data_IF_540377160625
#
_entry.id   IF_540377160625
#
_cell.length_a   1.000
_cell.length_b   1.000
_cell.length_c   1.000
_cell.angle_alpha   90.00
_cell.angle_beta   90.00
_cell.angle_gamma   90.00
#
_symmetry.space_group_name_H-M   'P 1'
#
loop_
_entity.id
_entity.type
_entity.pdbx_description
1 polymer ?
#
# COMPACT_ATOMS: atom_id res chain seq x y z
N UNK A 1 16.88 0.80 20.35
CA UNK A 1 16.13 0.46 18.96
C UNK A 1 16.44 1.53 18.26
N UNK A 2 16.66 1.80 17.19
CA UNK A 2 15.95 2.41 16.29
C UNK A 2 15.21 2.15 15.01
N UNK A 3 14.39 2.66 14.42
CA UNK A 3 13.28 2.56 13.25
C UNK A 3 13.21 3.32 12.15
N UNK A 4 14.05 2.76 11.37
CA UNK A 4 14.16 3.80 10.09
C UNK A 4 12.33 3.37 9.23
N UNK A 5 11.55 4.48 8.56
CA UNK A 5 10.61 4.59 7.97
C UNK A 5 11.14 4.67 6.76
N UNK A 6 10.16 3.87 5.67
CA UNK A 6 10.75 4.21 4.45
C UNK A 6 9.52 3.83 3.58
N UNK A 7 9.62 4.22 1.94
CA UNK A 7 8.87 4.86 0.62
C UNK A 7 9.30 4.64 -0.43
N UNK A 8 8.59 4.95 -1.09
CA UNK A 8 8.67 4.92 -2.94
C UNK A 8 7.70 6.04 -3.01
N UNK A 9 7.91 6.43 -4.15
CA UNK A 9 6.83 7.51 -4.95
C UNK A 9 7.44 8.48 -5.99
N UNK A 10 6.15 8.32 -7.14
CA UNK A 10 6.34 8.96 -8.61
C UNK A 10 5.28 9.61 -8.93
N UNK A 11 5.21 10.38 -8.91
CA UNK A 11 3.96 11.14 -9.73
C UNK A 11 3.00 11.25 -8.84
N UNK A 12 3.05 11.55 -7.16
CA UNK A 12 2.30 11.72 -6.17
C UNK A 12 1.12 12.61 -6.59
N UNK A 13 1.50 13.25 -6.86
CA UNK A 13 0.34 15.01 -7.35
C UNK A 13 -0.34 14.20 -8.54
N UNK A 14 0.37 14.23 -9.38
CA UNK A 14 -0.47 13.67 -10.77
C UNK A 14 -1.67 12.42 -10.36
N UNK A 15 -1.03 11.22 -9.59
CA UNK A 15 -1.67 10.33 -9.47
C UNK A 15 -2.39 10.23 -7.95
N UNK A 16 -2.63 11.39 -7.23
CA UNK A 16 -3.79 11.66 -6.44
C UNK A 16 -3.35 10.96 -5.39
N UNK A 17 -2.26 10.38 -5.16
CA UNK A 17 -1.97 9.42 -3.62
C UNK A 17 -1.88 10.53 -2.52
N UNK A 18 -2.60 9.79 -1.50
CA UNK A 18 -2.45 10.59 -0.16
C UNK A 18 -0.92 10.16 0.66
N UNK A 19 -0.04 10.75 -0.67
CA UNK A 19 1.54 10.52 -0.53
C UNK A 19 2.09 11.05 1.32
N UNK A 20 1.65 12.34 1.39
CA UNK A 20 1.40 13.44 2.71
C UNK A 20 1.07 12.92 4.07
N UNK A 21 -0.04 11.78 3.64
CA UNK A 21 -1.01 11.35 4.76
C UNK A 21 -0.25 10.20 5.30
N UNK A 22 0.17 9.62 4.17
CA UNK A 22 1.24 8.30 4.55
C UNK A 22 2.19 8.80 4.98
N UNK A 23 2.89 9.37 4.80
CA UNK A 23 4.65 9.85 5.59
C UNK A 23 4.41 10.25 6.69
N UNK A 24 3.44 11.34 6.66
CA UNK A 24 2.85 11.96 8.44
C UNK A 24 2.29 10.93 9.03
N UNK A 25 1.25 10.20 8.86
CA UNK A 25 0.99 9.01 9.57
C UNK A 25 2.10 7.93 10.49
N UNK A 26 3.21 7.72 9.85
CA UNK A 26 4.17 7.20 10.14
C UNK A 26 5.69 7.89 10.53
N UNK A 27 5.76 9.03 10.47
CA UNK A 27 6.66 10.14 11.32
C UNK A 27 6.79 9.83 12.72
N UNK A 28 5.81 10.12 13.52
CA UNK A 28 5.60 9.95 15.02
C UNK A 28 6.48 8.42 15.66
N UNK A 29 6.37 7.69 14.58
CA UNK A 29 6.92 6.14 15.26
C UNK A 29 8.23 6.01 14.62
N UNK A 30 8.93 6.68 13.92
CA UNK A 30 10.45 6.41 13.13
C UNK A 30 11.40 7.56 13.45
N UNK A 31 12.33 7.63 13.49
CA UNK A 31 13.70 7.60 14.14
C UNK A 31 14.13 8.44 12.76
N UNK A 32 14.02 8.32 11.44
CA UNK A 32 14.72 8.56 10.27
C UNK A 32 13.18 7.66 9.32
N UNK A 33 13.10 8.47 8.04
CA UNK A 33 12.31 7.88 7.41
C UNK A 33 12.73 8.35 5.76
N UNK A 34 13.34 7.65 4.77
CA UNK A 34 13.93 7.26 3.49
C UNK A 34 12.92 7.16 2.36
N UNK A 35 12.86 8.54 1.85
CA UNK A 35 12.00 8.51 0.14
C UNK A 35 13.24 8.40 -0.90
N UNK A 36 12.23 7.09 -1.59
CA UNK A 36 12.97 7.43 -3.34
C UNK A 36 11.89 7.85 -4.02
N UNK A 37 12.50 8.96 -4.55
CA UNK A 37 11.80 9.90 -5.40
C UNK A 37 12.38 9.84 -6.60
N UNK A 38 11.36 8.91 -7.62
CA UNK A 38 11.28 8.60 -9.13
C UNK A 38 11.49 9.91 -9.68
N UNK A 39 12.16 10.58 -10.78
CA UNK A 39 12.34 11.35 -11.45
C UNK A 39 10.53 11.52 -11.90
N UNK A 40 10.07 12.72 -11.96
CA UNK A 40 8.98 12.57 -12.24
C UNK A 40 8.21 13.96 -13.40
N UNK A 41 7.07 14.09 -13.54
CA UNK A 41 6.67 15.06 -14.34
C UNK A 41 5.46 16.32 -13.75
N UNK A 42 5.68 15.75 -12.30
CA UNK A 42 5.12 16.66 -11.62
C UNK A 42 5.46 17.38 -10.08
N UNK A 43 4.95 18.08 -9.25
CA UNK A 43 4.80 18.67 -8.47
C UNK A 43 5.94 18.16 -6.97
N UNK A 44 5.65 16.54 -7.29
CA UNK A 44 5.83 15.41 -6.10
C UNK A 44 7.03 16.10 -5.39
N UNK A 45 8.32 16.23 -6.19
CA UNK A 45 9.04 16.35 -5.13
C UNK A 45 9.54 17.54 -4.63
N UNK A 46 9.21 18.59 -5.17
CA UNK A 46 8.79 19.85 -4.00
C UNK A 46 7.83 19.75 -3.04
N UNK A 47 6.83 18.95 -3.43
CA UNK A 47 6.25 18.50 -2.19
C UNK A 47 6.71 17.54 -1.03
N UNK A 48 7.45 17.14 -1.25
CA UNK A 48 8.26 16.19 -0.55
C UNK A 48 9.43 17.13 0.11
N UNK A 49 9.95 18.14 -0.90
CA UNK A 49 11.08 18.56 0.10
C UNK A 49 10.65 20.34 0.73
N UNK A 50 9.06 20.13 0.69
CA UNK A 50 8.68 20.99 1.73
C UNK A 50 8.12 20.46 2.83
N UNK A 51 7.55 19.56 3.04
CA UNK A 51 7.53 18.46 4.33
C UNK A 51 8.27 18.19 4.97
N UNK A 52 9.99 17.61 4.08
CA UNK A 52 10.88 17.48 5.48
C UNK A 52 11.32 19.09 5.51
N UNK A 53 10.93 19.92 5.14
CA UNK A 53 11.61 21.25 6.07
C UNK A 53 10.77 22.01 7.09
N UNK A 54 8.89 21.39 6.49
CA UNK A 54 8.12 22.08 7.68
C UNK A 54 8.04 21.28 8.70
N UNK A 55 7.83 19.99 8.61
CA UNK A 55 7.26 18.95 9.47
C UNK A 55 8.16 17.59 9.55
N UNK A 56 9.04 17.42 8.91
CA UNK A 56 10.02 16.57 9.20
C UNK A 56 10.94 16.38 9.87
N UNK A 57 11.00 17.19 10.95
CA UNK A 57 11.38 17.52 12.06
C UNK A 57 13.50 16.96 11.81
N UNK A 58 14.10 17.16 10.97
CA UNK A 58 15.49 16.33 10.76
C UNK A 58 15.34 14.67 10.41
N UNK A 59 14.38 14.53 10.32
CA UNK A 59 13.95 12.72 10.08
C UNK A 59 13.96 12.28 8.73
N UNK A 60 13.23 13.40 7.76
CA UNK A 60 13.19 13.14 6.26
C UNK A 60 14.47 13.45 5.78
N UNK A 61 14.74 11.72 4.90
CA UNK A 61 15.98 11.67 3.98
C UNK A 61 15.16 11.40 2.68
N UNK A 62 15.57 12.45 1.73
CA UNK A 62 14.93 12.26 0.34
C UNK A 62 15.67 12.24 -0.84
N UNK A 63 16.03 11.24 -1.57
CA UNK A 63 16.85 11.38 -2.71
C UNK A 63 15.84 11.06 -4.01
N UNK A 64 16.54 11.48 -5.43
CA UNK A 64 16.05 11.02 -6.16
C UNK A 64 16.56 9.71 -7.18
N UNK A 65 15.55 8.84 -8.02
CA UNK A 65 15.70 7.89 -8.29
C UNK A 65 15.67 7.97 -9.64
N UNK A 66 15.84 6.79 -10.58
CA UNK A 66 15.53 6.93 -11.93
C UNK A 66 14.59 5.02 -12.13
N UNK A 67 13.58 5.54 -12.51
CA UNK A 67 12.31 4.34 -13.18
C UNK A 67 12.66 3.70 -14.36
N UNK A 68 13.35 2.66 -14.76
CA UNK A 68 13.92 2.33 -16.21
C UNK A 68 12.23 1.52 -17.08
N UNK A 69 11.39 2.27 -17.25
CA UNK A 69 10.14 1.49 -17.37
C UNK A 69 9.48 1.56 -18.88
N UNK A 70 11.09 1.85 -19.56
CA UNK A 70 11.55 1.48 -20.84
C UNK A 70 12.04 -0.14 -21.08
N UNK A 71 12.47 -0.89 -20.13
CA UNK A 71 13.04 -1.91 -19.64
C UNK A 71 11.87 -2.90 -19.47
N UNK A 72 12.10 -3.85 -20.18
CA UNK A 72 11.14 -5.17 -20.73
C UNK A 72 10.90 -5.94 -19.90
N UNK A 73 11.89 -6.65 -18.44
CA UNK A 73 12.40 -7.27 -17.99
C UNK A 73 11.96 -6.61 -16.37
N UNK A 74 11.91 -5.37 -16.04
CA UNK A 74 11.49 -4.39 -15.17
C UNK A 74 9.85 -4.07 -14.54
N UNK A 75 9.57 -4.64 -15.88
CA UNK A 75 7.69 -4.16 -16.13
C UNK A 75 7.48 -5.71 -15.96
N UNK A 76 7.67 -7.01 -15.81
CA UNK A 76 7.13 -7.83 -15.59
C UNK A 76 7.03 -8.37 -14.03
N UNK A 77 5.69 -7.91 -13.90
CA UNK A 77 5.06 -8.18 -12.42
C UNK A 77 4.83 -7.01 -11.62
N UNK A 78 5.33 -5.68 -12.09
CA UNK A 78 5.58 -5.16 -11.25
C UNK A 78 7.08 -4.55 -10.59
N UNK A 79 8.20 -5.34 -11.01
CA UNK A 79 9.64 -5.84 -10.79
C UNK A 79 9.97 -4.30 -10.36
N UNK A 80 9.98 -3.41 -11.08
CA UNK A 80 10.24 -2.13 -10.87
C UNK A 80 10.06 -1.10 -9.44
N UNK A 81 8.85 -1.85 -8.93
CA UNK A 81 8.33 -1.31 -7.37
C UNK A 81 9.33 -1.91 -6.39
N UNK A 82 9.20 -2.90 -6.76
CA UNK A 82 10.50 -3.82 -5.60
C UNK A 82 11.82 -3.24 -5.50
N UNK A 83 12.26 -3.14 -6.79
CA UNK A 83 14.14 -2.67 -7.15
C UNK A 83 13.59 -0.95 -5.93
N UNK A 84 13.05 -0.38 -6.30
CA UNK A 84 12.99 0.84 -5.67
C UNK A 84 12.84 0.84 -4.21
N UNK A 85 12.00 -0.05 -4.22
CA UNK A 85 12.22 -0.26 -2.58
C UNK A 85 12.93 -0.57 -1.84
N UNK A 86 13.88 -1.51 -2.82
CA UNK A 86 14.89 -1.88 -2.21
C UNK A 86 16.15 -0.98 -1.73
N UNK A 87 15.84 -0.35 -2.92
CA UNK A 87 17.13 0.81 -2.82
C UNK A 87 16.76 2.00 -1.90
N UNK A 88 15.04 2.17 -1.40
CA UNK A 88 14.88 3.07 -0.38
C UNK A 88 15.50 1.89 1.17
N UNK A 89 15.12 0.81 1.39
CA UNK A 89 15.58 0.10 2.21
C UNK A 89 17.49 0.10 2.56
N UNK A 90 17.95 -0.27 1.42
CA UNK A 90 19.56 -0.13 1.81
C UNK A 90 20.15 1.43 1.88
N UNK A 91 19.00 2.78 2.17
CA UNK A 91 19.98 3.60 2.88
C UNK A 91 18.80 3.48 4.18
N UNK A 92 18.13 2.86 4.73
CA UNK A 92 17.64 2.52 6.49
C UNK A 92 19.09 2.12 6.85
N UNK A 93 19.02 2.61 8.18
CA UNK A 93 20.16 2.52 8.82
C UNK A 93 19.29 1.92 10.37
N UNK A 94 18.15 2.00 10.71
CA UNK A 94 17.08 1.54 11.38
C UNK A 94 17.72 -0.24 11.92
N UNK A 95 17.79 -0.53 13.22
CA UNK A 95 17.59 -1.49 13.33
C UNK A 95 16.28 -2.45 13.12
N UNK A 96 14.75 -1.38 13.00
CA UNK A 96 13.59 -2.19 11.90
C UNK A 96 13.45 -1.29 11.32
N UNK A 97 12.97 -1.49 9.88
CA UNK A 97 12.44 -0.96 8.69
C UNK A 97 11.24 -0.59 8.66
N UNK A 98 10.22 -0.04 8.26
CA UNK A 98 9.00 0.06 8.35
C UNK A 98 8.72 0.54 7.12
N UNK A 99 7.98 0.06 6.23
CA UNK A 99 7.85 0.50 4.90
C UNK A 99 5.85 0.64 4.67
N UNK A 100 5.79 1.84 3.84
CA UNK A 100 4.11 2.00 4.05
C UNK A 100 3.92 2.67 2.79
N UNK A 101 3.19 2.23 1.61
CA UNK A 101 3.07 2.63 0.29
C UNK A 101 2.35 4.21 0.65
N UNK A 102 2.52 4.70 -0.84
CA UNK A 102 1.75 6.05 -1.00
C UNK A 102 0.62 6.33 -0.58
N UNK A 103 -0.52 5.29 -1.05
CA UNK A 103 -1.71 5.37 -0.48
C UNK A 103 -2.21 4.67 0.56
N UNK A 104 -1.05 4.25 1.65
CA UNK A 104 -1.27 3.79 3.08
C UNK A 104 -1.30 4.18 4.11
N UNK A 105 -1.49 4.33 4.80
CA UNK A 105 -1.85 5.51 5.66
C UNK A 105 -2.05 4.83 7.46
N UNK A 106 -1.27 4.94 8.69
CA UNK A 106 -1.98 4.31 9.66
C UNK A 106 -2.78 4.98 10.68
N UNK A 107 -3.52 5.05 11.25
CA UNK A 107 -4.33 5.49 12.04
C UNK A 107 -3.68 5.68 13.99
N UNK A 108 -3.58 7.00 14.12
CA UNK A 108 -3.11 7.37 15.72
C UNK A 108 -3.57 6.20 16.92
N UNK A 109 -4.77 5.69 16.59
CA UNK A 109 -4.94 4.63 17.56
C UNK A 109 -4.25 3.17 17.41
N UNK A 110 -3.35 3.34 17.03
CA UNK A 110 -2.78 1.50 16.76
C UNK A 110 -1.46 1.94 17.52
N UNK A 111 -0.96 3.40 17.25
CA UNK A 111 0.51 3.85 17.50
C UNK A 111 1.08 3.14 18.74
N UNK A 112 0.05 2.95 19.83
CA UNK A 112 0.37 2.44 20.79
C UNK A 112 1.02 0.61 20.81
N UNK A 113 0.01 0.04 19.89
CA UNK A 113 0.25 -1.19 19.45
C UNK A 113 1.46 -1.49 18.77
N UNK A 114 1.75 -0.42 17.63
CA UNK A 114 2.98 -1.01 16.55
C UNK A 114 4.25 -1.02 17.76
N UNK A 115 4.15 0.17 18.54
CA UNK A 115 5.57 0.45 19.96
C UNK A 115 5.71 -0.70 20.75
N UNK A 116 4.45 -1.41 21.40
CA UNK A 116 4.34 -2.84 21.49
C UNK A 116 5.06 -3.65 21.24
N UNK A 117 4.23 -3.92 19.84
CA UNK A 117 4.83 -5.13 18.84
C UNK A 117 6.52 -4.74 18.79
N UNK A 118 6.77 -4.09 18.27
CA UNK A 118 8.29 -3.58 18.18
C UNK A 118 9.28 -4.03 18.91
N UNK A 119 8.97 -3.85 20.44
CA UNK A 119 9.33 -4.20 21.52
C UNK A 119 9.57 -5.13 22.27
N UNK A 120 8.56 -6.15 21.78
CA UNK A 120 8.17 -7.78 21.91
C UNK A 120 9.11 -8.41 21.05
N UNK A 121 9.13 -7.62 19.80
CA UNK A 121 9.61 -8.42 18.68
C UNK A 121 11.33 -8.42 18.45
N UNK A 122 11.82 -7.10 19.08
CA UNK A 122 13.33 -6.77 19.39
C UNK A 122 13.66 -7.61 19.89
N UNK A 123 13.11 -7.86 21.26
CA UNK A 123 13.36 -8.81 22.39
C UNK A 123 13.10 -10.24 22.59
N UNK A 124 12.87 -10.94 21.02
CA UNK A 124 13.11 -11.61 20.76
C UNK A 124 13.57 -12.20 19.07
N UNK A 125 15.16 -12.71 19.26
CA UNK A 125 15.96 -12.40 18.07
C UNK A 125 15.20 -13.49 16.95
N UNK A 126 14.07 -14.55 17.43
CA UNK A 126 14.22 -15.31 15.85
C UNK A 126 12.81 -14.37 15.45
N UNK A 127 12.48 -13.33 15.98
CA UNK A 127 11.40 -12.35 15.16
C UNK A 127 11.79 -11.86 13.86
N UNK A 128 11.25 -11.82 12.52
CA UNK A 128 11.99 -11.05 11.62
C UNK A 128 11.10 -9.88 11.01
N UNK A 129 9.60 -10.25 11.62
CA UNK A 129 8.97 -8.84 11.03
C UNK A 129 7.68 -9.02 11.79
N UNK A 130 7.00 -7.74 11.56
CA UNK A 130 5.60 -7.86 11.96
C UNK A 130 4.48 -7.37 10.85
N UNK A 131 3.33 -8.14 11.18
CA UNK A 131 2.56 -8.07 10.45
C UNK A 131 1.27 -7.63 11.08
N UNK A 132 0.49 -7.23 9.60
CA UNK A 132 -0.12 -5.72 10.12
C UNK A 132 -1.87 -6.09 9.38
N UNK A 133 -3.02 -5.57 9.80
CA UNK A 133 -4.72 -5.67 9.16
C UNK A 133 -4.74 -4.87 8.56
N UNK A 134 -5.26 -5.30 7.11
CA UNK A 134 -5.56 -4.10 6.22
C UNK A 134 -7.20 -3.78 6.14
N UNK A 135 -6.81 -2.37 5.83
CA UNK A 135 -8.14 -2.00 5.73
C UNK A 135 -8.40 -1.54 4.19
N UNK A 136 -8.87 -2.49 3.35
CA UNK A 136 -8.44 -1.89 2.12
C UNK A 136 -10.12 -0.98 1.53
N UNK A 137 -9.80 0.51 1.15
CA UNK A 137 -11.40 1.05 0.41
C UNK A 137 -11.25 1.18 -0.64
N UNK A 138 -12.56 0.97 -1.32
CA UNK A 138 -12.94 1.25 -2.49
C UNK A 138 -13.95 2.14 -3.08
N UNK A 139 -14.04 2.90 -4.18
CA UNK A 139 -14.25 3.48 -4.64
C UNK A 139 -14.96 4.91 -4.08
N UNK A 140 -15.44 4.90 -2.78
CA UNK A 140 -15.24 6.18 -2.17
C UNK A 140 -14.24 6.19 -0.63
N UNK A 141 -14.25 6.73 -0.10
CA UNK A 141 -13.72 7.14 1.83
C UNK A 141 -14.67 6.25 2.27
N UNK A 142 -15.97 6.09 2.19
CA UNK A 142 -16.84 4.98 2.94
C UNK A 142 -17.09 3.49 3.09
N UNK A 143 -16.42 3.30 1.85
CA UNK A 143 -16.65 1.65 1.69
C UNK A 143 -15.38 1.28 1.24
N UNK A 144 -15.26 -0.21 2.37
CA UNK A 144 -14.42 -0.82 2.30
C UNK A 144 -14.26 -2.55 1.12
N UNK A 145 -13.64 -2.42 0.86
CA UNK A 145 -13.57 -4.49 0.11
C UNK A 145 -13.16 -5.25 1.28
N UNK A 146 -13.91 -5.95 1.65
CA UNK A 146 -14.11 -7.16 2.73
C UNK A 146 -13.64 -8.70 2.03
N UNK A 147 -13.84 -8.68 1.27
CA UNK A 147 -13.92 -9.71 0.44
C UNK A 147 -12.78 -10.64 0.02
N UNK A 148 -12.38 -12.01 0.33
CA UNK A 148 -10.97 -12.55 0.05
C UNK A 148 -10.15 -12.52 -1.50
N UNK A 149 -11.18 -11.52 -2.12
CA UNK A 149 -9.73 -10.81 -2.76
C UNK A 149 -8.72 -10.26 -3.12
N UNK A 150 -9.22 -9.31 -1.67
CA UNK A 150 -7.86 -8.50 -1.04
C UNK A 150 -7.62 -9.13 -0.33
N UNK A 151 -6.07 -9.28 0.02
CA UNK A 151 -5.11 -9.53 1.03
C UNK A 151 -5.74 -9.22 2.56
N UNK A 152 -5.82 -9.71 3.59
CA UNK A 152 -6.12 -8.96 5.00
C UNK A 152 -5.23 -8.71 5.89
N UNK A 153 -3.82 -9.01 5.58
CA UNK A 153 -2.53 -9.09 6.48
C UNK A 153 -1.17 -9.19 5.35
N UNK A 154 -0.68 -8.46 6.09
CA UNK A 154 1.02 -7.61 5.46
C UNK A 154 1.69 -7.49 6.03
N UNK A 155 3.09 -7.96 5.94
CA UNK A 155 4.50 -8.00 6.29
C UNK A 155 4.58 -6.16 5.97
N UNK A 156 4.64 -5.48 7.17
CA UNK A 156 4.96 -3.56 6.90
C UNK A 156 6.39 -3.58 7.68
N UNK A 157 6.58 -4.36 8.62
CA UNK A 157 7.77 -3.74 9.58
C UNK A 157 8.85 -5.21 9.32
N UNK A 158 10.23 -4.97 8.82
CA UNK A 158 11.26 -5.89 8.91
C UNK A 158 12.53 -5.44 10.23
N UNK A 159 12.59 -6.56 10.67
CA UNK A 159 14.22 -6.44 11.14
C UNK A 159 15.22 -6.18 9.91
N UNK A 160 15.93 -5.38 10.40
CA UNK A 160 17.07 -5.00 8.92
C UNK A 160 18.16 -6.03 9.21
N UNK A 161 18.55 -6.52 9.72
CA UNK A 161 19.78 -7.51 10.06
C UNK A 161 19.04 -9.32 9.58
N UNK A 162 17.37 -9.03 9.40
CA UNK A 162 17.28 -10.38 8.89
C UNK A 162 17.27 -10.47 7.25
N UNK A 163 17.58 -9.67 6.39
CA UNK A 163 17.81 -9.31 5.18
C UNK A 163 16.67 -9.09 4.35
N UNK A 164 15.59 -8.96 5.08
CA UNK A 164 14.26 -8.70 3.94
C UNK A 164 14.49 -7.93 2.86
N UNK A 165 14.11 -8.32 1.45
CA UNK A 165 14.15 -8.23 0.29
C UNK A 165 12.65 -7.71 0.12
N UNK A 166 12.16 -6.37 -0.83
CA UNK A 166 10.59 -6.35 -1.42
C UNK A 166 10.52 -7.48 -2.89
N UNK A 167 9.76 -8.23 -3.03
CA UNK A 167 9.54 -8.89 -4.24
C UNK A 167 8.34 -8.02 -5.08
N UNK A 168 8.72 -8.40 -6.22
CA UNK A 168 7.06 -7.95 -7.37
C UNK A 168 6.64 -6.64 -7.34
N UNK A 169 5.51 -6.59 -7.17
CA UNK A 169 4.55 -5.38 -6.99
C UNK A 169 4.86 -4.69 -5.53
N UNK A 170 6.31 -5.33 -4.73
CA UNK A 170 6.45 -4.26 -3.46
C UNK A 170 5.29 -4.48 -2.27
N UNK A 171 4.38 -5.54 -2.35
CA UNK A 171 3.34 -6.22 -1.25
C UNK A 171 4.09 -6.59 -0.74
N UNK A 172 5.29 -7.79 -0.78
CA UNK A 172 5.59 -8.40 -0.10
C UNK A 172 7.02 -8.42 0.39
N UNK A 173 7.53 -8.70 1.68
CA UNK A 173 9.00 -9.19 1.84
C UNK A 173 9.42 -10.70 2.26
N UNK A 174 11.06 -11.05 1.47
CA UNK A 174 11.47 -12.39 1.69
C UNK A 174 12.77 -12.35 2.17
N UNK A 175 13.16 -13.43 2.67
CA UNK A 175 14.97 -13.62 2.51
C UNK A 175 15.56 -13.17 1.38
N UNK A 176 16.29 -13.01 0.59
CA UNK A 176 17.38 -13.40 -0.37
C UNK A 176 16.87 -14.71 -0.77
N UNK A 177 17.63 -15.72 -0.05
CA UNK A 177 16.62 -16.86 -0.48
C UNK A 177 15.56 -17.56 -1.01
N UNK A 178 14.79 -16.29 -0.70
CA UNK A 178 13.22 -17.20 -1.38
C UNK A 178 12.40 -17.19 0.39
N UNK A 179 12.98 -17.60 1.28
CA UNK A 179 12.06 -17.77 2.60
C UNK A 179 11.22 -17.33 3.05
N UNK A 180 10.52 -16.95 3.76
CA UNK A 180 9.40 -16.43 4.59
C UNK A 180 9.80 -15.81 5.26
N UNK A 181 9.70 -14.47 5.90
CA UNK A 181 9.85 -14.20 7.37
C UNK A 181 9.25 -14.62 8.13
N UNK A 182 9.94 -14.70 9.63
CA UNK A 182 9.03 -14.94 10.79
C UNK A 182 8.81 -13.88 11.44
N UNK A 183 7.72 -13.68 11.44
CA UNK A 183 6.45 -12.43 12.13
C UNK A 183 5.64 -12.62 13.01
N UNK A 184 5.61 -11.81 14.10
CA UNK A 184 4.20 -11.83 14.92
C UNK A 184 3.30 -10.30 14.48
N UNK A 185 2.19 -10.95 14.48
CA UNK A 185 1.09 -10.10 14.61
C UNK A 185 1.03 -8.99 15.17
N UNK A 186 0.80 -7.40 14.96
CA UNK A 186 1.06 -5.94 15.63
C UNK A 186 -0.24 -5.83 16.33
N UNK A 187 -1.46 -6.85 15.54
CA UNK A 187 -2.53 -5.59 16.00
C UNK A 187 -2.88 -4.79 15.93
N UNK A 188 -2.35 -3.72 14.84
CA UNK A 188 -1.84 -2.65 14.44
C UNK A 188 -2.81 -2.74 12.60
N UNK A 189 -3.61 -1.94 12.37
CA UNK A 189 -4.17 -1.82 10.77
C UNK A 189 -3.56 -0.60 9.66
N UNK A 190 -3.54 -1.07 8.90
CA UNK A 190 -3.03 -0.22 7.94
C UNK A 190 -4.51 0.23 6.67
N UNK A 191 -4.44 1.17 6.99
CA UNK A 191 -5.60 2.10 6.17
C UNK A 191 -5.05 2.40 4.87
N UNK A 192 -5.41 1.17 3.74
CA UNK A 192 -5.16 1.37 2.21
C UNK A 192 -6.17 1.81 1.45
N UNK A 193 -5.99 3.24 1.20
CA UNK A 193 -7.13 3.85 -0.33
C UNK A 193 -6.57 3.64 -2.17
N UNK A 194 -5.83 2.84 -2.04
CA UNK A 194 -5.10 1.82 -3.49
C UNK A 194 -6.56 2.37 -4.84
N UNK A 195 -7.71 2.73 -4.18
CA UNK A 195 -8.62 2.33 -4.92
C UNK A 195 -9.91 4.00 -4.82
N UNK A 196 -9.39 4.76 -3.73
CA UNK A 196 -10.20 5.89 -3.59
C UNK A 196 -9.57 7.35 -4.64
N UNK A 197 -10.38 7.66 -5.74
CA UNK A 197 -9.73 8.76 -6.59
C UNK A 197 -11.02 8.83 -7.34
N UNK A 198 -11.08 10.36 -7.95
CA UNK A 198 -11.65 10.48 -9.20
C UNK A 198 -11.63 9.80 -10.04
N UNK A 199 -12.75 9.28 -11.09
CA UNK A 199 -12.73 8.58 -12.17
C UNK A 199 -11.49 8.87 -12.83
N UNK A 200 -11.34 10.57 -13.11
CA UNK A 200 -10.87 10.52 -14.13
C UNK A 200 -9.00 10.24 -13.86
N UNK A 201 -8.44 10.93 -12.32
CA UNK A 201 -7.15 9.97 -11.60
C UNK A 201 -7.08 9.06 -11.81
N UNK A 202 -8.17 8.24 -11.36
CA UNK A 202 -8.48 6.57 -11.38
C UNK A 202 -7.43 5.67 -13.01
N UNK A 203 -8.24 6.57 -13.76
CA UNK A 203 -8.46 6.41 -14.72
C UNK A 203 -6.92 6.39 -15.56
N UNK A 204 -6.45 7.84 -14.89
CA UNK A 204 -4.64 8.33 -15.75
C UNK A 204 -3.79 7.09 -14.68
N UNK A 205 -4.37 6.95 -13.28
CA UNK A 205 -3.26 5.90 -12.96
C UNK A 205 -3.13 4.63 -13.39
N UNK A 206 -4.44 4.05 -13.82
CA UNK A 206 -4.68 2.68 -14.50
C UNK A 206 -3.71 2.97 -15.79
N UNK A 207 -3.58 3.92 -16.50
CA UNK A 207 -2.82 3.96 -18.03
C UNK A 207 -1.24 3.73 -17.35
N UNK A 208 -0.92 4.58 -16.51
CA UNK A 208 0.68 4.13 -15.83
C UNK A 208 0.79 2.44 -15.12
N UNK A 209 -0.24 2.20 -14.49
CA UNK A 209 -0.21 1.02 -14.19
C UNK A 209 -0.06 -0.07 -15.10
N UNK A 210 -1.00 -0.17 -16.31
CA UNK A 210 -1.03 -0.69 -17.47
C UNK A 210 0.39 -0.10 -18.02
N UNK A 211 1.39 0.96 -18.21
CA UNK A 211 2.56 1.03 -18.99
C UNK A 211 3.92 0.47 -17.98
N UNK A 212 3.47 0.62 -16.50
CA UNK A 212 4.71 -0.31 -15.96
C UNK A 212 4.00 -2.15 -16.01
N UNK A 213 3.08 -2.52 -16.08
CA UNK A 213 3.15 -3.73 -16.32
C UNK A 213 2.73 -4.74 -17.73
N UNK A 214 2.61 -3.78 -18.71
CA UNK A 214 2.28 -4.47 -19.77
C UNK A 214 3.37 -3.39 -21.24
N UNK A 215 3.73 -2.40 -20.66
CA UNK A 215 4.55 -1.33 -21.52
C UNK A 215 3.97 -0.57 -22.34
N UNK A 216 4.31 0.35 -23.39
CA UNK A 216 3.97 1.58 -23.71
C UNK A 216 2.19 1.11 -24.35
N UNK A 217 1.21 2.15 -24.08
CA UNK A 217 -0.29 1.41 -24.30
C UNK A 217 -0.40 1.02 -25.84
N UNK A 218 -1.38 0.40 -26.07
CA UNK A 218 -1.76 0.22 -27.24
C UNK A 218 -2.20 1.51 -28.26
N UNK A 219 -1.31 1.84 -29.14
CA UNK A 219 -1.81 2.86 -30.00
C UNK A 219 -3.67 3.03 -29.92
N UNK A 220 -3.75 2.42 -30.22
CA UNK A 220 -5.76 1.78 -30.09
C UNK A 220 -6.32 2.20 -28.87
N UNK A 221 -6.03 1.65 -27.96
CA UNK A 221 -6.37 1.92 -26.40
C UNK A 221 -5.78 2.99 -26.18
N UNK A 222 -4.79 3.78 -26.42
CA UNK A 222 -4.56 5.19 -26.37
C UNK A 222 -5.43 6.00 -27.00
N UNK A 223 -5.62 6.04 -28.38
CA UNK A 223 -6.74 6.83 -29.14
C UNK A 223 -8.42 6.61 -28.71
N UNK A 224 -8.18 5.26 -27.78
CA UNK A 224 -10.01 5.12 -27.42
C UNK A 224 -10.08 5.83 -26.10
N UNK A 225 -8.77 6.39 -25.13
CA UNK A 225 -9.02 6.60 -24.04
C UNK A 225 -9.67 5.75 -22.89
N UNK A 226 -9.17 4.54 -23.28
CA UNK A 226 -9.64 3.14 -22.09
C UNK A 226 -8.64 2.45 -21.91
N UNK A 227 -7.83 1.98 -20.74
CA UNK A 227 -6.83 1.57 -20.36
C UNK A 227 -7.41 0.39 -20.84
N UNK A 228 -6.07 -0.82 -20.89
CA UNK A 228 -5.70 -2.31 -21.25
C UNK A 228 -7.00 -2.86 -20.55
N UNK A 229 -6.40 -2.78 -19.00
CA UNK A 229 -7.13 -3.43 -17.71
C UNK A 229 -8.92 -2.95 -18.32
N UNK A 230 -9.11 -2.15 -19.05
CA UNK A 230 -10.93 -2.41 -19.19
C UNK A 230 -11.44 -0.62 -18.82
N UNK A 231 -12.23 -0.76 -17.73
CA UNK A 231 -13.26 0.20 -17.29
C UNK A 231 -12.99 0.47 -15.90
N UNK A 232 -12.20 -0.05 -15.26
CA UNK A 232 -12.31 -0.65 -13.55
C UNK A 232 -11.85 0.94 -13.17
N UNK A 233 -12.03 2.02 -13.61
CA UNK A 233 -11.67 3.30 -13.97
C UNK A 233 -13.29 3.89 -13.46
N UNK A 234 -14.11 3.18 -13.22
CA UNK A 234 -16.08 3.41 -13.61
C UNK A 234 -16.25 2.08 -12.52
N UNK A 235 -16.40 2.63 -10.87
CA UNK A 235 -16.27 1.99 -9.40
C UNK A 235 -17.23 1.12 -10.00
N UNK A 236 -17.61 0.32 -9.64
CA UNK A 236 -18.38 -1.26 -9.40
C UNK A 236 -19.01 -1.67 -8.58
N UNK A 237 -20.19 -2.22 -7.98
CA UNK A 237 -20.68 -2.65 -6.76
C UNK A 237 -20.35 -4.17 -7.18
N UNK A 238 -19.48 -5.07 -6.19
CA UNK A 238 -18.82 -6.51 -6.31
C UNK A 238 -19.64 -6.87 -5.14
N UNK A 239 -19.07 -8.37 -4.99
CA UNK A 239 -19.29 -9.12 -3.61
C UNK A 239 -18.38 -8.46 -2.74
N UNK A 240 -18.75 -8.44 -1.51
CA UNK A 240 -18.10 -8.21 -0.58
C UNK A 240 -17.18 -6.38 -0.30
N UNK A 241 -18.18 -5.59 -0.80
CA UNK A 241 -17.91 -4.44 -0.66
C UNK A 241 -19.12 -4.23 0.90
N UNK A 242 -18.40 -3.13 1.80
CA UNK A 242 -19.06 -3.35 2.91
C UNK A 242 -18.75 -1.49 3.14
N UNK A 243 -20.07 -0.49 4.01
CA UNK A 243 -19.60 0.46 4.54
C UNK A 243 -18.67 0.84 5.19
N UNK A 244 -18.19 1.59 5.19
CA UNK A 244 -17.05 1.76 6.48
C UNK A 244 -17.63 2.75 7.53
N UNK A 245 -17.83 2.08 8.71
CA UNK A 245 -18.27 2.51 10.15
C UNK A 245 -17.68 3.02 11.12
N UNK A 246 -15.72 3.13 10.84
CA UNK A 246 -14.80 3.59 11.58
C UNK A 246 -14.67 5.02 11.60
N UNK A 247 -13.49 5.56 12.22
CA UNK A 247 -12.85 6.46 12.35
C UNK A 247 -12.02 6.66 10.92
N UNK A 248 -11.85 7.77 10.09
CA UNK A 248 -10.60 7.52 9.59
C UNK A 248 -9.40 8.26 10.32
N UNK A 249 -7.96 7.84 9.81
CA UNK A 249 -7.17 8.29 10.51
C UNK A 249 -7.04 10.47 10.45
N UNK A 250 -6.56 10.74 11.40
CA UNK A 250 -6.74 12.26 11.61
C UNK A 250 -6.33 13.20 10.45
N UNK A 251 -4.76 12.65 10.10
CA UNK A 251 -4.31 12.83 8.90
C UNK A 251 -4.60 12.84 7.37
N UNK A 252 -6.15 12.00 7.23
CA UNK A 252 -6.87 11.85 5.91
C UNK A 252 -8.39 13.13 6.60
N UNK A 253 -8.36 13.89 7.06
CA UNK A 253 -9.56 13.95 7.45
C UNK A 253 -9.81 15.33 6.93
N UNK A 254 -8.89 16.20 6.28
CA UNK A 254 -8.84 17.72 5.52
C UNK A 254 -9.21 16.93 3.60
N UNK A 255 -7.95 15.78 3.59
CA UNK A 255 -8.66 14.89 2.10
C UNK A 255 -9.80 14.58 1.51
N UNK A 256 -10.41 13.84 2.86
CA UNK A 256 -11.84 13.24 2.81
C UNK A 256 -12.73 14.78 2.80
N UNK A 257 -12.50 15.46 3.40
CA UNK A 257 -13.59 17.02 3.44
C UNK A 257 -13.66 17.70 2.07
N UNK A 258 -12.28 17.58 1.47
CA UNK A 258 -12.23 18.51 0.70
C UNK A 258 -12.52 17.64 -1.39
N UNK A 259 -13.05 16.23 -0.50
CA UNK A 259 -12.84 15.38 -2.30
C UNK A 259 -13.90 15.73 -3.27
N UNK A 260 -15.34 16.84 -2.78
CA UNK A 260 -16.08 17.38 -3.60
C UNK A 260 -16.99 16.06 -4.92
N UNK A 261 -16.22 14.84 -4.58
CA UNK A 261 -16.98 13.63 -5.36
C UNK A 261 -17.39 12.69 -4.28
N UNK A 262 -18.65 12.51 -4.92
CA UNK A 262 -18.93 10.81 -4.00
C UNK A 262 -19.44 9.69 -4.94
N UNK A 263 -18.82 8.68 -4.37
CA UNK A 263 -19.18 7.16 -5.15
C UNK A 263 -20.29 6.54 -4.19
N UNK A 264 -21.32 6.14 -4.54
CA UNK A 264 -22.69 6.14 -4.06
C UNK A 264 -22.50 4.21 -4.21
N UNK A 265 -22.17 3.40 -3.17
CA UNK A 265 -22.52 2.04 -3.13
C UNK A 265 -23.58 1.15 -3.31
N UNK A 266 -24.75 2.02 -2.77
CA UNK A 266 -26.35 1.47 -3.09
C UNK A 266 -26.86 1.48 -4.30
N UNK A 267 -26.96 2.83 -4.86
CA UNK A 267 -26.73 3.01 -6.38
C UNK A 267 -25.89 2.72 -7.40
N UNK A 268 -24.93 1.86 -7.34
CA UNK A 268 -23.92 1.90 -8.26
C UNK A 268 -24.66 0.00 -8.48
N UNK A 269 -24.20 -0.14 -9.98
CA UNK A 269 -24.75 -1.66 -10.76
C UNK A 269 -23.68 -2.75 -10.09
N UNK A 270 -24.46 -4.00 -9.33
CA UNK A 270 -24.28 -4.72 -9.22
C UNK A 270 -23.21 -5.67 -10.54
N UNK A 271 -22.26 -6.12 -10.78
CA UNK A 271 -21.36 -6.68 -10.97
C UNK A 271 -21.11 -8.40 -10.98
N UNK A 272 -22.07 -9.04 -11.09
CA UNK A 272 -21.48 -10.34 -10.74
C UNK A 272 -20.91 -11.23 -11.64
N UNK A 273 -20.43 -12.07 -11.48
CA UNK A 273 -19.79 -13.30 -12.54
C UNK A 273 -20.33 -14.75 -11.80
N UNK A 274 -20.40 -16.28 -12.88
CA UNK A 274 -20.35 -17.90 -11.95
C UNK A 274 -18.61 -17.46 -11.03
N UNK A 275 -17.63 -17.02 -11.51
CA UNK A 275 -16.30 -17.08 -11.10
C UNK A 275 -16.24 -16.78 -9.26
N UNK A 276 -17.83 -15.30 -8.97
CA UNK A 276 -17.31 -15.11 -7.80
C UNK A 276 -18.09 -16.48 -6.72
N UNK A 277 -18.81 -17.37 -7.29
CA UNK A 277 -19.66 -18.14 -6.53
C UNK A 277 -18.68 -18.81 -5.51
N UNK A 278 -17.48 -19.59 -6.23
CA UNK A 278 -15.86 -19.73 -5.31
C UNK A 278 -16.39 -18.60 -3.84
N UNK A 279 -16.33 -17.66 -3.99
CA UNK A 279 -15.37 -16.65 -3.45
C UNK A 279 -17.03 -16.45 -2.35
N UNK A 280 -17.75 -16.34 -2.57
CA UNK A 280 -18.91 -16.23 -1.73
C UNK A 280 -19.57 -17.17 -0.70
N UNK A 281 -19.10 -18.63 -1.50
CA UNK A 281 -19.02 -19.64 -0.55
C UNK A 281 -18.09 -19.66 0.55
N UNK A 282 -16.58 -19.12 0.28
CA UNK A 282 -15.64 -19.03 1.06
C UNK A 282 -15.86 -18.22 1.60
N UNK A 283 -16.50 -17.12 1.78
CA UNK A 283 -16.25 -15.61 2.71
C UNK A 283 -17.84 -16.44 3.74
N UNK A 284 -18.88 -17.00 3.27
CA UNK A 284 -19.50 -17.47 3.93
C UNK A 284 -19.53 -18.59 5.57
N UNK A 285 -18.22 -19.60 4.41
CA UNK A 285 -17.72 -20.08 5.45
C UNK A 285 -16.74 -19.45 6.72
N UNK A 286 -16.13 -18.64 6.31
CA UNK A 286 -15.11 -17.58 6.96
C UNK A 286 -16.48 -17.04 7.69
N UNK A 287 -16.96 -16.31 7.60
CA UNK A 287 -18.19 -15.87 8.59
C UNK A 287 -18.74 -16.42 9.52
N UNK A 288 -19.02 -17.57 9.55
CA UNK A 288 -19.80 -18.84 10.10
C UNK A 288 -18.49 -19.78 11.27
N UNK A 289 -17.57 -19.88 10.58
CA UNK A 289 -16.52 -20.25 11.09
C UNK A 289 -15.23 -19.73 12.08
N UNK A 290 -14.68 -18.52 11.36
CA UNK A 290 -13.61 -17.56 11.81
C UNK A 290 -12.48 -17.95 11.19
N UNK A 291 -13.08 -18.94 10.31
CA UNK A 291 -11.42 -19.43 9.67
C UNK A 291 -11.66 -19.40 7.95
N UNK A 292 -10.20 -18.74 7.90
CA UNK A 292 -10.20 -19.03 5.79
C UNK A 292 -9.39 -19.86 5.44
N UNK A 293 -9.63 -20.30 5.23
CA UNK A 293 -9.41 -21.68 4.32
C UNK A 293 -8.50 -21.25 2.98
N UNK A 294 -7.27 -22.12 2.96
CA UNK A 294 -6.66 -21.32 1.68
C UNK A 294 -6.13 -20.37 1.54
N UNK A 295 -5.96 -19.61 2.49
CA UNK A 295 -5.21 -18.04 2.46
C UNK A 295 -3.86 -18.68 2.01
N UNK A 296 -3.55 -17.45 1.17
CA UNK A 296 -2.14 -17.87 0.90
C UNK A 296 -1.31 -16.66 1.77
N UNK A 297 -0.33 -17.61 2.16
CA UNK A 297 0.67 -16.67 3.73
C UNK A 297 1.77 -16.01 2.95
N UNK A 298 2.33 -15.36 2.60
CA UNK A 298 3.89 -15.03 2.32
C UNK A 298 4.94 -15.27 3.46
N UNK A 299 4.47 -15.19 4.82
CA UNK A 299 5.01 -15.05 6.00
C UNK A 299 4.91 -16.58 6.77
N UNK A 300 5.56 -16.67 8.04
CA UNK A 300 5.92 -17.44 9.07
C UNK A 300 5.27 -16.96 10.20
N UNK A 301 3.93 -17.72 10.79
CA UNK A 301 3.47 -16.69 11.71
C UNK A 301 3.76 -17.42 12.85
N UNK A 302 4.95 -16.63 14.16
CA UNK A 302 5.27 -17.13 15.43
C UNK A 302 4.34 -16.74 16.58
N UNK A 303 4.17 -17.22 17.28
CA UNK A 303 3.42 -17.12 18.97
C UNK A 303 3.68 -16.20 19.85
#
# INVERSE_FOLDING_TARGET
MKVSGFTILRNGVKFDYPFLESIRSLLPLVDEFVIAVGKGDDETAARITELSEKEGSGKIIHFETVWELDDPEKRKGGLILSEQTNIALDRCTGDWCFYLQADEVLHESDYPRIREALRQAHSRPEIEGLLFDYVHFYGSYDVVQHSRSAYRREVRCIRHSAGGRSLGDAQSFRKPNGEKLSVIHSRARIFHYGWVRTPDAMREKTFFMDQLYHGKADPEAERAGTPATGNNYRYKRFWGLQPFRDVHPAVMHNRISAKGWHWDLTNSPFHWTWRDSKKIILDTIESLTGRRFFEYRPYRLKR
#
